data_IF_887454539796
#
_entry.id   IF_887454539796
#
_cell.length_a   1.000
_cell.length_b   1.000
_cell.length_c   1.000
_cell.angle_alpha   90.00
_cell.angle_beta   90.00
_cell.angle_gamma   90.00
#
_symmetry.space_group_name_H-M   'P 1'
#
loop_
_entity.id
_entity.type
_entity.pdbx_description
1 polymer ?
#
# COMPACT_ATOMS: atom_id res chain seq x y z
N UNK A 1 -34.02 -11.30 0.04
CA UNK A 1 -32.97 -12.16 0.00
C UNK A 1 -31.67 -11.83 -0.46
N UNK A 2 -30.86 -11.37 -1.51
CA UNK A 2 -29.76 -11.13 -2.58
C UNK A 2 -29.00 -10.16 -1.39
N UNK A 3 -29.74 -8.58 -0.67
CA UNK A 3 -28.30 -8.09 0.40
C UNK A 3 -27.60 -8.59 1.31
N UNK A 4 -27.80 -9.61 1.70
CA UNK A 4 -27.00 -10.23 2.60
C UNK A 4 -25.68 -10.84 2.31
N UNK A 5 -25.86 -11.46 1.19
CA UNK A 5 -24.60 -11.73 0.69
C UNK A 5 -23.86 -11.11 -0.39
N UNK A 6 -24.18 -9.89 -0.57
CA UNK A 6 -23.60 -8.73 -1.29
C UNK A 6 -22.37 -8.08 0.14
N UNK A 7 -23.00 -7.94 1.06
CA UNK A 7 -22.39 -7.10 2.54
C UNK A 7 -21.75 -8.17 3.07
N UNK A 8 -21.78 -9.44 2.99
CA UNK A 8 -21.15 -10.42 3.77
C UNK A 8 -20.15 -10.31 2.95
N UNK A 9 -19.54 -10.41 1.52
CA UNK A 9 -18.74 -10.45 0.30
C UNK A 9 -17.64 -9.00 0.85
N UNK A 10 -18.58 -7.88 0.63
CA UNK A 10 -17.35 -6.52 1.28
C UNK A 10 -16.79 -6.81 2.55
N UNK A 11 -17.12 -6.79 3.44
CA UNK A 11 -16.83 -7.40 4.82
C UNK A 11 -15.71 -8.50 4.86
N UNK A 12 -15.15 -9.38 4.02
CA UNK A 12 -15.10 -10.05 3.94
C UNK A 12 -13.55 -10.07 3.05
N UNK A 13 -13.72 -9.01 1.65
CA UNK A 13 -12.74 -8.35 1.13
C UNK A 13 -12.40 -7.51 2.07
N UNK A 14 -12.88 -6.68 2.53
CA UNK A 14 -11.88 -5.49 3.63
C UNK A 14 -11.28 -6.46 4.66
N UNK A 15 -12.12 -7.67 5.07
CA UNK A 15 -10.99 -8.28 6.13
C UNK A 15 -9.96 -9.03 6.10
N UNK A 16 -9.69 -9.61 4.01
CA UNK A 16 -8.35 -9.92 3.51
C UNK A 16 -7.54 -8.69 3.11
N UNK A 17 -7.95 -7.31 3.07
CA UNK A 17 -7.10 -6.51 2.89
C UNK A 17 -6.48 -6.02 4.14
N UNK A 18 -7.60 -5.81 5.69
CA UNK A 18 -6.88 -5.45 6.44
C UNK A 18 -5.66 -6.52 6.69
N UNK A 19 -6.10 -7.96 6.50
CA UNK A 19 -4.87 -9.21 6.88
C UNK A 19 -3.74 -9.03 6.25
N UNK A 20 -3.78 -8.73 5.27
CA UNK A 20 -2.45 -8.61 3.90
C UNK A 20 -1.84 -7.59 4.78
N UNK A 21 -2.67 -5.97 5.05
CA UNK A 21 -1.30 -5.17 5.53
C UNK A 21 -1.26 -5.39 6.81
N UNK A 22 -1.84 -6.16 7.62
CA UNK A 22 -0.99 -6.19 9.18
C UNK A 22 0.20 -7.25 9.26
N UNK A 23 -0.41 -8.14 8.23
CA UNK A 23 1.22 -9.14 7.73
C UNK A 23 2.10 -8.18 7.32
N UNK A 24 1.62 -7.47 6.48
CA UNK A 24 3.19 -7.18 5.78
C UNK A 24 3.95 -5.78 6.98
N UNK A 25 2.94 -5.43 7.55
CA UNK A 25 2.93 -4.57 8.39
C UNK A 25 4.33 -5.55 9.79
N UNK A 26 3.95 -6.33 9.86
CA UNK A 26 4.40 -7.47 10.77
C UNK A 26 5.96 -8.14 10.44
N UNK A 27 6.04 -7.82 9.02
CA UNK A 27 7.14 -8.92 8.04
C UNK A 27 8.14 -7.02 8.51
N UNK A 28 7.46 -5.67 8.65
CA UNK A 28 8.65 -4.37 8.32
C UNK A 28 8.95 -4.58 10.09
N UNK A 29 8.17 -4.67 11.28
CA UNK A 29 8.79 -4.85 12.48
C UNK A 29 9.43 -5.72 12.49
N UNK A 30 9.33 -6.97 12.19
CA UNK A 30 10.37 -7.89 12.17
C UNK A 30 11.68 -7.78 12.30
N UNK A 31 11.50 -6.90 10.56
CA UNK A 31 12.91 -7.23 9.77
C UNK A 31 13.60 -5.76 11.07
N UNK A 32 12.58 -4.36 11.74
CA UNK A 32 13.58 -3.76 12.44
C UNK A 32 13.76 -3.99 13.13
N UNK A 33 13.11 -4.90 14.18
CA UNK A 33 13.58 -5.45 15.49
C UNK A 33 14.95 -6.44 15.40
N UNK A 34 15.35 -7.02 13.76
CA UNK A 34 16.29 -7.65 13.87
C UNK A 34 17.75 -6.72 13.40
N UNK A 35 17.16 -5.39 12.99
CA UNK A 35 18.62 -4.45 12.70
C UNK A 35 18.66 -3.35 13.06
N UNK A 36 17.73 -2.78 13.66
CA UNK A 36 17.71 -1.60 14.05
C UNK A 36 18.37 -1.54 15.64
N UNK A 37 19.37 -0.67 15.81
CA UNK A 37 20.16 -0.14 17.00
C UNK A 37 18.94 0.28 17.88
N UNK A 38 17.81 1.54 17.72
CA UNK A 38 17.22 1.74 18.30
C UNK A 38 15.40 1.16 17.54
N UNK A 39 15.07 -0.21 17.90
CA UNK A 39 13.67 -0.62 17.55
C UNK A 39 12.65 0.20 17.96
N UNK A 40 12.59 0.84 18.96
CA UNK A 40 11.31 1.23 19.31
C UNK A 40 11.06 2.75 18.51
N UNK A 41 12.51 3.50 18.46
CA UNK A 41 12.27 4.65 17.55
C UNK A 41 12.03 4.31 16.46
N UNK A 42 12.54 3.64 16.00
CA UNK A 42 12.13 3.03 14.38
C UNK A 42 10.63 2.45 14.09
N UNK A 43 10.49 2.13 14.58
CA UNK A 43 8.89 1.52 15.36
C UNK A 43 7.62 2.79 14.92
N UNK A 44 8.18 3.67 15.85
CA UNK A 44 7.40 4.80 16.11
C UNK A 44 7.24 5.50 14.99
N UNK A 45 8.29 5.78 14.08
CA UNK A 45 8.54 6.43 13.08
C UNK A 45 7.95 5.68 11.50
N UNK A 46 7.95 4.37 11.60
CA UNK A 46 7.22 3.58 10.62
C UNK A 46 5.81 3.86 10.98
N UNK A 47 5.11 3.70 12.07
CA UNK A 47 3.72 3.91 12.11
C UNK A 47 3.23 5.59 12.26
N UNK A 48 4.03 6.64 12.73
CA UNK A 48 3.64 7.91 12.57
C UNK A 48 4.00 8.99 11.92
N UNK A 49 5.68 8.40 11.65
CA UNK A 49 6.57 9.22 11.09
C UNK A 49 5.47 9.99 9.35
N UNK A 50 5.09 9.31 9.07
CA UNK A 50 4.48 10.07 7.68
C UNK A 50 3.35 11.22 8.06
N UNK A 51 2.78 11.13 9.02
CA UNK A 51 1.55 12.23 9.98
C UNK A 51 2.54 12.82 11.08
N UNK A 52 3.77 12.92 11.04
CA UNK A 52 4.36 13.59 12.06
C UNK A 52 4.10 15.25 12.48
N UNK A 53 4.15 15.51 10.46
CA UNK A 53 4.19 16.74 10.31
C UNK A 53 3.78 17.23 9.08
N UNK A 54 3.17 18.82 8.94
CA UNK A 54 2.68 18.95 7.39
C UNK A 54 3.91 19.07 6.27
N UNK A 55 4.95 18.76 6.83
CA UNK A 55 6.16 18.96 5.36
C UNK A 55 5.73 17.32 5.24
N UNK A 56 6.36 15.76 6.30
CA UNK A 56 6.30 14.66 6.01
C UNK A 56 4.49 13.79 5.21
N UNK A 57 3.87 14.97 5.80
CA UNK A 57 2.40 14.25 5.42
C UNK A 57 2.32 14.62 3.83
N UNK A 58 2.60 16.17 3.46
CA UNK A 58 2.69 16.55 2.20
C UNK A 58 4.01 15.43 1.28
N UNK A 59 4.86 15.29 1.53
CA UNK A 59 5.45 13.80 1.20
C UNK A 59 5.05 12.91 0.59
N UNK A 60 4.46 12.05 2.19
CA UNK A 60 3.43 10.88 2.01
C UNK A 60 2.68 11.12 1.09
N UNK A 61 2.05 12.41 0.71
CA UNK A 61 1.16 12.49 -0.61
C UNK A 61 1.26 12.51 -1.60
N UNK A 62 2.43 13.41 -1.72
CA UNK A 62 3.35 13.39 -2.80
C UNK A 62 3.91 11.79 -3.65
N UNK A 63 4.00 11.00 -3.01
CA UNK A 63 4.86 9.63 -2.81
C UNK A 63 3.36 8.62 -3.38
N UNK A 64 2.52 8.80 -2.59
CA UNK A 64 1.21 8.45 -2.79
C UNK A 64 0.81 8.63 -4.12
N UNK A 65 0.73 9.40 -4.70
CA UNK A 65 -0.31 9.72 -6.09
C UNK A 65 0.39 9.02 -6.97
N UNK A 66 1.83 8.18 -7.49
CA UNK A 66 1.88 7.56 -8.26
C UNK A 66 1.75 6.23 -7.87
N UNK A 67 1.53 5.74 -7.03
CA UNK A 67 0.85 4.17 -6.79
C UNK A 67 -0.49 3.97 -6.78
N UNK A 68 -1.45 5.24 -6.31
CA UNK A 68 -2.63 5.44 -6.66
C UNK A 68 -3.05 5.41 -8.08
N UNK A 69 -2.21 6.04 -8.82
CA UNK A 69 -2.32 6.06 -10.90
C UNK A 69 -2.48 4.92 -11.25
N UNK A 70 -0.79 4.45 -11.05
CA UNK A 70 -0.67 2.62 -10.96
C UNK A 70 -2.14 1.50 -11.06
N UNK A 71 -2.75 2.04 -9.97
CA UNK A 71 -3.69 0.87 -9.36
C UNK A 71 -4.84 1.32 -10.27
N UNK A 72 -5.01 2.39 -10.56
CA UNK A 72 -6.44 2.91 -11.56
C UNK A 72 -5.90 2.80 -13.16
N UNK A 73 -4.69 2.63 -13.08
CA UNK A 73 -4.24 1.67 -14.18
C UNK A 73 -4.82 0.60 -14.61
N UNK A 74 -4.16 0.00 -13.43
CA UNK A 74 -4.07 -1.75 -13.55
C UNK A 74 -5.55 -2.32 -13.39
N UNK A 75 -6.59 -1.57 -12.54
CA UNK A 75 -8.22 -1.96 -12.52
C UNK A 75 -8.89 -1.60 -14.10
N UNK A 76 -8.17 -0.57 -14.84
CA UNK A 76 -8.45 -0.47 -16.32
C UNK A 76 -8.23 -1.78 -16.86
N UNK A 77 -7.04 -2.25 -17.04
CA UNK A 77 -6.68 -2.98 -17.84
C UNK A 77 -7.33 -4.64 -17.59
N UNK A 78 -7.17 -4.78 -16.26
CA UNK A 78 -8.41 -5.96 -15.72
C UNK A 78 -9.94 -6.25 -16.08
N UNK A 79 -10.13 -4.63 -16.06
CA UNK A 79 -11.45 -4.99 -16.82
C UNK A 79 -11.14 -5.15 -18.72
N UNK A 80 -10.27 -5.36 -19.24
CA UNK A 80 -10.26 -5.30 -20.49
C UNK A 80 -9.79 -6.42 -20.51
N UNK A 81 -9.88 -7.38 -19.45
CA UNK A 81 -9.17 -8.75 -19.46
C UNK A 81 -7.71 -9.00 -20.17
N UNK A 82 -7.00 -7.73 -19.92
CA UNK A 82 -5.48 -7.93 -20.02
C UNK A 82 -4.64 -7.99 -18.60
N UNK A 83 -4.08 -8.78 -18.59
CA UNK A 83 -2.86 -8.99 -17.49
C UNK A 83 -1.96 -8.73 -17.22
N UNK A 84 -1.15 -7.24 -16.40
CA UNK A 84 -0.17 -6.72 -16.11
C UNK A 84 0.62 -7.26 -14.82
N UNK A 85 1.87 -7.59 -14.98
CA UNK A 85 2.52 -7.95 -13.96
C UNK A 85 3.68 -6.90 -14.10
N UNK A 86 3.98 -6.02 -14.65
CA UNK A 86 4.60 -5.56 -14.98
C UNK A 86 4.39 -4.00 -14.34
N UNK A 87 3.70 -3.12 -14.06
CA UNK A 87 2.89 -2.10 -13.79
C UNK A 87 3.71 -1.22 -12.61
N UNK A 88 4.36 -1.85 -11.75
CA UNK A 88 5.47 -1.04 -10.86
C UNK A 88 6.88 -1.08 -12.01
N UNK A 89 7.08 -1.70 -12.67
CA UNK A 89 8.23 -1.95 -13.65
C UNK A 89 8.13 -0.42 -14.55
N UNK A 90 6.95 -0.59 -15.04
CA UNK A 90 6.58 0.60 -15.96
C UNK A 90 6.75 1.91 -15.20
N UNK A 91 6.12 1.77 -14.03
CA UNK A 91 6.39 3.54 -13.35
C UNK A 91 7.91 3.48 -12.79
N UNK A 92 8.30 2.85 -12.20
CA UNK A 92 9.90 2.97 -11.93
C UNK A 92 10.31 3.40 -13.26
N UNK A 93 10.52 3.12 -14.69
CA UNK A 93 10.69 3.12 -15.94
C UNK A 93 10.72 4.79 -16.07
N UNK A 94 9.44 4.62 -16.35
CA UNK A 94 8.46 6.25 -16.37
C UNK A 94 9.34 7.50 -15.27
N UNK A 95 9.49 7.09 -14.31
CA UNK A 95 9.83 7.60 -13.26
C UNK A 95 11.79 8.35 -13.66
N UNK A 96 11.97 7.22 -14.17
CA UNK A 96 13.54 7.52 -14.80
C UNK A 96 14.16 8.11 -15.93
N UNK A 97 12.75 8.22 -16.76
CA UNK A 97 12.71 8.58 -18.33
C UNK A 97 11.87 10.18 -18.44
N UNK A 98 11.88 10.75 -16.80
CA UNK A 98 11.05 11.88 -17.18
C UNK A 98 12.26 13.08 -16.40
#
# INVERSE_FOLDING_TARGET
>A
MSDRRTLRSGALELLTVVLFAAVSLGFGIVIILLTSADPARAIQALLVGAVANGFQFGTMLASSVPYLLTGLAVVIAFKASVFNIGAEGQLYIGALAA
#
